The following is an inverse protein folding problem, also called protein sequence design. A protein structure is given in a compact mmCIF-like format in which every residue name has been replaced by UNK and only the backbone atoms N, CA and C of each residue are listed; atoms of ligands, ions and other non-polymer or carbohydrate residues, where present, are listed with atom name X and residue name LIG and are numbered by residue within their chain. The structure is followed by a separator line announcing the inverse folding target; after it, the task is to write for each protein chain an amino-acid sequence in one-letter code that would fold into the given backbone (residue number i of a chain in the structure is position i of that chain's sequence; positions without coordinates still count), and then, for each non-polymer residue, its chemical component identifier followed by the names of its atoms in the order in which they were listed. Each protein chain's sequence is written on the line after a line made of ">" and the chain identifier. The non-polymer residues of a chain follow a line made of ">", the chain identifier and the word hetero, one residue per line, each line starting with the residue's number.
data_IF_209336181159
#
_entry.id   IF_209336181159
#
_cell.length_a   1.000
_cell.length_b   1.000
_cell.length_c   1.000
_cell.angle_alpha   90.00
_cell.angle_beta   90.00
_cell.angle_gamma   90.00
#
_symmetry.space_group_name_H-M   'P 1'
#
loop_
_entity.id
_entity.type
_entity.pdbx_description
1 polymer ?
#
# COMPACT_ATOMS: atom_id res chain seq x y z
N UNK A 1 14.86 7.75 -55.16
CA UNK A 1 14.09 8.52 -54.63
C UNK A 1 13.24 7.70 -54.06
N UNK A 2 13.46 7.30 -52.41
CA UNK A 2 13.13 8.06 -51.29
C UNK A 2 13.22 7.41 -50.19
N UNK A 3 14.71 7.35 -49.27
CA UNK A 3 14.80 7.89 -48.33
C UNK A 3 13.48 8.01 -47.37
N UNK A 4 13.45 7.08 -46.14
CA UNK A 4 13.13 7.59 -44.99
C UNK A 4 14.22 6.78 -43.91
N UNK A 5 14.64 7.98 -42.39
CA UNK A 5 15.61 7.19 -42.02
C UNK A 5 14.45 7.10 -40.70
N UNK A 6 15.33 6.07 -39.53
CA UNK A 6 15.49 5.64 -38.57
C UNK A 6 15.39 6.83 -37.82
N UNK A 7 14.14 7.12 -36.97
CA UNK A 7 13.46 7.50 -35.93
C UNK A 7 14.35 7.18 -34.76
N UNK A 8 15.59 7.77 -34.15
CA UNK A 8 15.98 6.98 -32.66
C UNK A 8 14.94 7.86 -31.60
N UNK A 9 14.46 6.74 -31.06
CA UNK A 9 13.59 7.28 -29.47
C UNK A 9 14.51 7.85 -28.89
N UNK A 10 14.70 9.12 -28.68
CA UNK A 10 15.31 9.78 -27.35
C UNK A 10 14.81 9.46 -26.37
N UNK A 11 15.62 8.56 -24.88
CA UNK A 11 14.73 8.71 -23.50
C UNK A 11 15.34 10.02 -23.14
N UNK A 12 13.96 10.55 -22.71
CA UNK A 12 14.57 11.94 -21.89
C UNK A 12 14.44 11.23 -20.38
N UNK A 13 15.68 11.04 -19.76
CA UNK A 13 15.68 10.57 -18.56
C UNK A 13 15.98 11.85 -17.68
N UNK A 14 15.33 12.60 -16.92
CA UNK A 14 14.55 13.26 -16.05
C UNK A 14 15.02 12.88 -14.72
N UNK A 15 16.40 13.34 -13.91
CA UNK A 15 16.52 13.39 -12.73
C UNK A 15 16.33 14.65 -11.92
N UNK A 16 15.36 14.27 -11.31
CA UNK A 16 15.44 15.94 -10.09
C UNK A 16 15.62 15.29 -8.78
N UNK A 17 16.92 15.86 -8.95
CA UNK A 17 18.06 16.25 -7.22
C UNK A 17 17.17 17.32 -6.83
N UNK A 18 16.16 17.41 -6.09
CA UNK A 18 15.88 18.15 -5.03
C UNK A 18 16.30 19.06 -3.82
N UNK A 19 17.50 20.42 -4.26
CA UNK A 19 18.09 20.22 -3.12
C UNK A 19 16.98 21.04 -2.03
N UNK A 20 17.44 20.85 -1.17
CA UNK A 20 16.16 21.78 0.21
C UNK A 20 17.19 23.19 0.38
N UNK A 21 16.82 24.05 -0.28
CA UNK A 21 17.24 25.47 0.69
C UNK A 21 16.44 25.64 1.39
N UNK A 22 17.48 25.98 2.96
CA UNK A 22 16.87 26.51 4.46
C UNK A 22 16.40 27.71 3.95
N UNK A 23 15.00 28.17 4.04
CA UNK A 23 14.85 29.86 4.23
C UNK A 23 15.01 30.20 5.47
N UNK A 24 16.32 30.58 5.77
CA UNK A 24 16.52 31.47 7.42
C UNK A 24 15.42 32.56 7.32
N UNK A 25 14.04 32.03 8.04
CA UNK A 25 13.46 33.60 8.38
C UNK A 25 14.57 34.09 9.59
N UNK A 26 14.98 35.42 9.47
CA UNK A 26 14.96 36.02 10.80
C UNK A 26 14.29 36.60 11.78
N UNK A 27 14.35 35.71 12.50
CA UNK A 27 13.06 35.73 14.07
C UNK A 27 13.65 37.43 14.13
N UNK A 28 12.87 38.06 14.04
CA UNK A 28 12.31 39.14 14.45
C UNK A 28 11.10 39.81 14.85
N UNK A 29 10.40 38.86 14.89
CA UNK A 29 8.67 38.75 15.69
C UNK A 29 9.11 39.36 16.71
N UNK A 30 9.40 40.37 17.13
CA UNK A 30 8.94 41.01 18.54
C UNK A 30 7.88 40.32 19.45
N UNK A 31 8.15 39.51 19.87
CA UNK A 31 7.00 38.81 20.52
C UNK A 31 5.63 39.81 21.22
N UNK A 32 4.35 39.41 21.22
CA UNK A 32 3.65 40.89 21.47
C UNK A 32 3.48 40.80 22.94
N UNK A 33 4.01 40.04 23.64
CA UNK A 33 4.06 39.83 24.97
C UNK A 33 5.35 41.17 25.92
N UNK A 34 5.99 41.26 24.65
CA UNK A 34 7.12 42.43 25.59
C UNK A 34 6.70 43.84 25.49
N UNK A 35 5.52 44.22 24.49
CA UNK A 35 4.62 45.37 24.35
C UNK A 35 3.55 45.66 25.78
N UNK A 36 3.05 44.26 26.12
CA UNK A 36 2.14 44.15 27.32
C UNK A 36 2.68 44.74 28.71
N UNK A 37 4.41 44.31 29.22
CA UNK A 37 4.94 44.91 30.44
C UNK A 37 4.96 46.31 29.97
N UNK A 38 4.82 47.10 29.18
CA UNK A 38 5.39 48.73 29.44
C UNK A 38 3.63 49.46 29.79
N UNK A 39 2.56 48.95 29.76
CA UNK A 39 1.34 49.48 30.28
C UNK A 39 1.55 49.91 31.69
N UNK A 40 2.16 51.08 32.34
CA UNK A 40 2.15 51.85 33.36
C UNK A 40 0.74 51.89 34.16
N UNK A 41 0.65 51.21 34.80
CA UNK A 41 -0.56 51.44 36.20
C UNK A 41 -0.71 52.87 36.31
N UNK A 42 -1.84 53.41 35.72
CA UNK A 42 -2.57 54.29 36.60
C UNK A 42 -1.71 55.24 37.65
N UNK A 43 -1.29 56.42 36.47
CA UNK A 43 -1.13 57.66 37.20
C UNK A 43 -2.09 58.74 37.59
N UNK A 44 -2.70 58.98 39.02
CA UNK A 44 -3.32 60.09 39.40
C UNK A 44 -3.01 61.41 38.96
N UNK A 45 -1.96 61.68 38.66
CA UNK A 45 -1.94 63.00 38.37
C UNK A 45 -2.32 64.01 36.74
N UNK A 46 -2.68 63.08 35.92
CA UNK A 46 -2.74 63.77 34.25
C UNK A 46 -4.38 63.53 34.08
N UNK A 47 -4.75 64.68 34.45
CA UNK A 47 -6.46 64.86 34.34
C UNK A 47 -6.17 65.40 32.61
N UNK A 48 -6.72 64.34 31.57
CA UNK A 48 -6.39 65.04 30.37
C UNK A 48 -6.42 64.36 29.31
N UNK A 49 -6.51 63.06 29.28
CA UNK A 49 -6.51 62.31 28.01
C UNK A 49 -7.78 61.09 27.88
N UNK A 50 -8.76 60.91 27.23
CA UNK A 50 -9.91 60.19 27.40
C UNK A 50 -8.64 58.39 26.80
N UNK A 51 -9.19 57.91 27.33
CA UNK A 51 -9.05 56.37 27.11
C UNK A 51 -10.09 55.98 25.97
N UNK A 52 -9.19 56.23 24.86
CA UNK A 52 -10.33 55.35 23.51
C UNK A 52 -10.33 53.88 23.34
N UNK A 53 -11.81 53.74 23.35
CA UNK A 53 -12.47 52.15 23.57
C UNK A 53 -11.23 51.30 22.29
N UNK A 54 -10.72 50.43 22.48
CA UNK A 54 -10.59 49.08 21.70
C UNK A 54 -11.60 48.69 21.30
N UNK A 55 -11.94 49.60 20.55
CA UNK A 55 -13.09 48.88 19.17
C UNK A 55 -11.70 48.27 18.22
N UNK A 56 -11.26 47.19 17.94
CA UNK A 56 -10.32 46.53 16.99
C UNK A 56 -11.41 46.15 15.82
N UNK A 57 -11.96 47.37 14.79
CA UNK A 57 -12.97 47.33 13.68
C UNK A 57 -12.78 45.44 13.65
N UNK A 58 -13.94 44.42 13.72
CA UNK A 58 -14.76 43.57 12.84
C UNK A 58 -13.84 43.29 11.36
N UNK A 59 -12.80 42.34 10.89
CA UNK A 59 -12.30 42.69 10.05
C UNK A 59 -13.32 42.23 8.93
N UNK A 60 -13.79 43.02 8.18
CA UNK A 60 -15.29 42.55 7.23
C UNK A 60 -14.55 40.63 6.40
N UNK A 61 -15.66 40.43 7.13
CA UNK A 61 -15.29 38.70 6.18
C UNK A 61 -15.34 38.95 4.80
N UNK A 62 -14.22 38.61 4.17
CA UNK A 62 -13.63 38.79 2.85
C UNK A 62 -14.54 37.77 2.01
N UNK A 63 -14.88 38.06 0.51
CA UNK A 63 -15.98 37.41 0.05
C UNK A 63 -15.21 36.18 -0.40
N UNK A 64 -15.71 34.80 -0.54
CA UNK A 64 -15.49 33.40 -0.22
C UNK A 64 -15.24 33.43 -1.79
N UNK A 65 -13.97 32.65 -2.46
CA UNK A 65 -13.94 32.66 -3.55
C UNK A 65 -14.80 31.19 -4.13
N UNK A 66 -15.89 31.00 -3.59
CA UNK A 66 -16.54 29.93 -4.26
C UNK A 66 -16.25 28.85 -5.39
N UNK A 67 -15.72 29.97 -6.38
CA UNK A 67 -15.24 29.26 -7.62
C UNK A 67 -13.97 28.79 -7.27
N UNK A 68 -13.04 28.90 -6.62
CA UNK A 68 -11.35 28.58 -6.58
C UNK A 68 -12.23 27.22 -5.87
N UNK A 69 -12.97 27.05 -5.04
CA UNK A 69 -13.04 25.71 -3.04
C UNK A 69 -13.67 25.04 -5.09
N UNK A 70 -14.87 25.18 -5.54
CA UNK A 70 -15.38 24.54 -6.82
C UNK A 70 -14.17 23.42 -7.62
N UNK A 71 -13.45 23.90 -8.37
CA UNK A 71 -12.29 23.75 -9.07
C UNK A 71 -11.48 23.11 -8.07
N UNK A 72 -10.81 23.76 -6.85
CA UNK A 72 -9.72 22.23 -5.89
C UNK A 72 -10.93 21.16 -5.47
N UNK A 73 -12.45 20.95 -5.37
CA UNK A 73 -13.09 19.92 -5.13
C UNK A 73 -12.96 18.90 -6.10
N UNK A 74 -13.47 19.85 -7.22
CA UNK A 74 -13.53 18.71 -8.49
C UNK A 74 -11.96 18.38 -9.03
N UNK A 75 -10.66 19.52 -8.82
CA UNK A 75 -9.69 18.38 -8.99
C UNK A 75 -9.22 17.17 -8.30
N UNK A 76 -9.54 17.49 -6.98
CA UNK A 76 -9.53 16.78 -5.84
C UNK A 76 -10.06 15.31 -6.39
N UNK A 77 -11.80 15.25 -6.60
CA UNK A 77 -12.34 14.30 -6.78
C UNK A 77 -11.65 13.36 -8.26
N UNK A 78 -11.63 14.67 -9.59
CA UNK A 78 -10.64 13.93 -10.90
C UNK A 78 -9.17 13.28 -10.33
N UNK A 79 -8.50 13.47 -9.84
CA UNK A 79 -7.40 13.01 -9.19
C UNK A 79 -8.05 11.20 -8.36
N UNK A 80 -8.40 11.94 -7.62
CA UNK A 80 -9.24 10.29 -6.52
C UNK A 80 -9.79 9.43 -7.29
N UNK A 81 -10.80 9.84 -8.77
CA UNK A 81 -11.10 8.53 -9.81
C UNK A 81 -9.82 8.23 -10.28
N UNK A 82 -9.03 9.14 -11.25
CA UNK A 82 -8.18 8.11 -11.51
C UNK A 82 -6.98 7.47 -10.89
N UNK A 83 -6.66 7.89 -9.64
CA UNK A 83 -6.10 6.93 -9.22
C UNK A 83 -6.75 5.38 -8.85
N UNK A 84 -7.95 5.33 -8.82
CA UNK A 84 -8.78 4.36 -8.17
C UNK A 84 -9.19 3.66 -9.57
N UNK A 85 -9.16 4.28 -10.58
CA UNK A 85 -9.25 3.50 -12.01
C UNK A 85 -7.88 2.64 -12.22
N UNK A 86 -6.65 3.52 -12.16
CA UNK A 86 -5.34 3.18 -12.68
C UNK A 86 -5.10 1.74 -11.61
N UNK A 87 -5.29 2.07 -10.42
CA UNK A 87 -5.13 1.05 -9.60
C UNK A 87 -6.14 -0.59 -9.29
N UNK A 88 -7.45 -0.27 -9.93
CA UNK A 88 -8.08 -1.52 -10.62
C UNK A 88 -7.81 -1.65 -11.70
N UNK A 89 -7.36 -1.44 -12.64
CA UNK A 89 -6.92 -1.65 -14.21
C UNK A 89 -5.33 -2.53 -13.78
N UNK A 90 -4.75 -2.28 -12.72
CA UNK A 90 -3.49 -2.47 -12.74
C UNK A 90 -3.54 -4.08 -12.10
N UNK A 91 -4.87 -4.41 -11.30
CA UNK A 91 -4.99 -5.60 -10.74
C UNK A 91 -5.60 -6.38 -11.70
N UNK A 92 -6.34 -5.88 -12.33
CA UNK A 92 -7.46 -6.61 -13.67
C UNK A 92 -6.46 -6.99 -14.78
N UNK A 93 -5.05 -6.44 -14.84
CA UNK A 93 -4.00 -6.92 -15.35
C UNK A 93 -2.95 -7.69 -14.82
N UNK A 94 -3.01 -7.87 -13.40
CA UNK A 94 -2.01 -8.57 -12.60
C UNK A 94 -3.40 -10.22 -12.78
N UNK A 95 -4.40 -9.73 -12.58
CA UNK A 95 -4.99 -10.75 -12.89
C UNK A 95 -5.15 -11.74 -13.86
N UNK A 96 -5.38 -11.03 -14.68
CA UNK A 96 -5.28 -11.53 -15.98
C UNK A 96 -4.02 -12.26 -16.56
N UNK A 97 -2.84 -11.27 -16.79
CA UNK A 97 -2.00 -12.18 -16.49
C UNK A 97 -1.42 -13.38 -15.31
N UNK A 98 -1.61 -13.71 -14.40
CA UNK A 98 -1.79 -14.30 -13.49
C UNK A 98 -2.33 -15.82 -14.20
N UNK A 99 -3.62 -15.08 -14.76
CA UNK A 99 -4.32 -16.21 -14.99
C UNK A 99 -3.58 -16.68 -16.17
N UNK A 100 -3.56 -16.36 -17.13
CA UNK A 100 -2.71 -16.34 -18.82
C UNK A 100 -1.22 -17.94 -17.93
N UNK A 101 -0.67 -17.10 -17.10
CA UNK A 101 0.82 -17.94 -16.89
C UNK A 101 0.35 -18.58 -16.02
N UNK A 102 -0.86 -18.70 -15.21
CA UNK A 102 -1.42 -19.56 -14.45
C UNK A 102 -1.67 -21.16 -15.10
N UNK A 103 -0.97 -22.15 -14.24
CA UNK A 103 -1.47 -24.01 -14.10
C UNK A 103 -2.10 -24.50 -15.32
N UNK A 104 -0.80 -24.83 -16.49
CA UNK A 104 -1.09 -25.56 -17.39
C UNK A 104 -1.09 -26.92 -17.18
N UNK A 105 -0.45 -26.94 -15.89
CA UNK A 105 -0.21 -28.20 -14.83
C UNK A 105 -1.66 -28.69 -14.04
N UNK A 106 -2.73 -28.48 -13.60
CA UNK A 106 -3.61 -29.06 -12.82
C UNK A 106 -3.86 -29.82 -13.07
N UNK A 107 -3.49 -31.08 -12.65
CA UNK A 107 -4.38 -32.34 -12.42
C UNK A 107 -5.53 -32.27 -11.36
N UNK A 108 -6.58 -32.13 -12.05
CA UNK A 108 -7.69 -32.09 -11.16
C UNK A 108 -7.80 -33.77 -11.06
N UNK A 109 -8.19 -33.81 -9.45
CA UNK A 109 -8.17 -34.76 -8.91
C UNK A 109 -9.53 -35.29 -7.66
N UNK A 110 -10.12 -35.78 -8.46
CA UNK A 110 -11.60 -36.32 -7.95
C UNK A 110 -11.39 -37.02 -6.62
N UNK A 111 -12.65 -37.02 -6.08
CA UNK A 111 -13.19 -38.17 -4.47
C UNK A 111 -12.88 -39.48 -4.85
N UNK A 112 -11.88 -40.04 -4.10
CA UNK A 112 -11.53 -41.44 -3.76
C UNK A 112 -9.77 -41.52 -4.68
N UNK A 113 -9.33 -40.46 -5.47
CA UNK A 113 -8.15 -40.82 -5.96
C UNK A 113 -7.22 -40.46 -5.25
N UNK A 114 -6.03 -41.33 -5.21
CA UNK A 114 -4.44 -41.40 -4.66
C UNK A 114 -3.71 -40.44 -4.84
N UNK A 115 -3.72 -39.64 -4.05
CA UNK A 115 -2.59 -38.70 -4.19
C UNK A 115 -1.11 -38.45 -3.57
N UNK A 116 -0.32 -38.16 -4.06
CA UNK A 116 1.50 -37.44 -2.90
C UNK A 116 0.69 -36.30 -2.73
N UNK A 117 1.20 -36.42 -1.14
CA UNK A 117 1.26 -35.22 -0.70
C UNK A 117 2.74 -34.97 -0.81
N UNK A 118 3.46 -33.64 -1.05
CA UNK A 118 4.67 -32.70 -1.12
C UNK A 118 4.72 -32.55 0.94
N UNK A 119 6.19 -33.15 0.62
CA UNK A 119 6.54 -32.35 2.29
C UNK A 119 7.30 -31.07 2.14
N UNK A 120 7.09 -30.36 1.53
CA UNK A 120 7.42 -28.69 1.38
C UNK A 120 6.45 -28.33 2.83
N UNK A 121 7.29 -27.22 3.39
CA UNK A 121 6.47 -27.30 5.16
C UNK A 121 6.35 -27.75 5.72
N UNK A 122 6.33 -29.15 5.56
CA UNK A 122 6.57 -30.43 7.03
C UNK A 122 7.62 -30.51 7.49
N UNK A 123 7.39 -30.62 8.97
CA UNK A 123 8.65 -30.69 10.23
C UNK A 123 9.09 -32.05 9.50
N UNK A 124 10.86 -31.97 9.22
CA UNK A 124 11.31 -33.24 8.93
C UNK A 124 10.81 -34.63 9.60
N UNK A 125 10.92 -34.22 11.53
CA UNK A 125 10.20 -35.15 12.31
C UNK A 125 9.29 -36.09 11.95
N UNK A 126 8.50 -35.17 11.33
CA UNK A 126 7.16 -35.99 10.63
C UNK A 126 7.46 -37.09 9.57
N UNK A 127 8.32 -36.91 9.06
CA UNK A 127 8.30 -37.35 7.59
C UNK A 127 9.48 -38.09 7.24
N UNK A 128 10.69 -38.36 8.47
CA UNK A 128 11.73 -39.24 8.42
C UNK A 128 11.79 -39.53 10.00
N UNK A 129 12.33 -40.88 10.24
CA UNK A 129 13.05 -40.58 11.33
C UNK A 129 14.33 -40.44 11.61
N UNK A 130 15.04 -39.90 10.52
CA UNK A 130 16.76 -39.73 10.65
C UNK A 130 16.62 -37.80 11.12
N UNK A 131 16.07 -37.42 11.61
CA UNK A 131 16.05 -36.03 12.23
C UNK A 131 16.76 -35.21 11.34
N UNK A 132 16.64 -35.14 9.77
CA UNK A 132 17.63 -34.45 8.89
C UNK A 132 16.87 -34.38 7.72
N UNK A 133 16.06 -33.37 7.40
CA UNK A 133 15.94 -33.30 5.93
C UNK A 133 16.39 -33.44 4.52
N UNK A 134 17.71 -33.66 4.70
CA UNK A 134 18.73 -33.95 3.04
C UNK A 134 18.45 -35.22 2.96
N UNK A 135 17.85 -36.04 3.36
CA UNK A 135 17.41 -37.65 2.70
C UNK A 135 16.07 -37.33 2.76
N UNK A 136 15.28 -36.69 3.20
CA UNK A 136 14.20 -36.83 3.24
C UNK A 136 13.69 -37.07 1.95
N UNK A 137 12.07 -38.01 1.76
CA UNK A 137 11.39 -37.79 0.48
C UNK A 137 10.62 -36.73 0.05
N UNK A 138 10.81 -36.12 -0.69
CA UNK A 138 10.02 -35.26 -1.20
C UNK A 138 8.36 -35.44 -1.27
N UNK A 139 8.02 -36.20 -1.28
CA UNK A 139 6.90 -37.08 -1.28
C UNK A 139 6.37 -37.87 -0.49
N UNK A 140 5.46 -37.97 0.08
CA UNK A 140 4.82 -39.54 0.99
C UNK A 140 3.77 -39.64 0.66
N UNK A 141 3.35 -40.87 0.59
CA UNK A 141 2.19 -42.15 0.75
C UNK A 141 1.27 -41.19 -0.14
N UNK A 142 0.42 -42.77 -0.60
CA UNK A 142 -0.70 -42.22 -1.63
C UNK A 142 -1.95 -42.11 -0.27
N UNK A 143 -2.10 -40.40 -0.33
CA UNK A 143 -3.26 -40.66 0.55
C UNK A 143 -4.87 -40.03 -0.75
N UNK A 144 -5.46 -40.99 0.21
CA UNK A 144 -7.39 -41.13 -0.31
C UNK A 144 -7.72 -39.27 -0.36
N UNK A 145 -8.52 -38.84 -1.77
CA UNK A 145 -9.40 -37.74 -1.40
C UNK A 145 -10.26 -38.04 -0.92
N UNK A 146 -10.92 -37.44 0.39
CA UNK A 146 -12.30 -37.69 0.51
C UNK A 146 -13.06 -36.53 -0.15
N UNK A 147 -12.32 -35.64 -0.24
CA UNK A 147 -13.46 -33.83 -0.38
C UNK A 147 -12.78 -32.89 -1.27
N UNK A 148 -13.54 -32.66 -1.94
CA UNK A 148 -12.60 -31.36 -3.46
C UNK A 148 -13.53 -30.34 -2.91
N UNK A 149 -12.42 -28.86 -3.08
CA UNK A 149 -13.04 -27.72 -2.76
C UNK A 149 -11.94 -26.93 -3.77
N UNK A 150 -12.31 -26.97 -4.74
CA UNK A 150 -11.68 -26.09 -6.13
C UNK A 150 -9.91 -26.57 -5.98
N UNK A 151 -9.29 -25.67 -5.03
CA UNK A 151 -7.73 -25.77 -5.03
C UNK A 151 -7.53 -26.57 -3.23
N UNK A 152 -8.70 -26.77 -2.64
CA UNK A 152 -8.06 -27.35 -1.76
C UNK A 152 -8.91 -29.14 -1.38
N UNK A 153 -7.85 -29.84 -0.93
CA UNK A 153 -8.50 -31.18 -1.48
C UNK A 153 -8.41 -31.79 0.30
N UNK A 154 -9.20 -32.49 1.05
CA UNK A 154 -9.37 -32.95 2.12
C UNK A 154 -8.51 -34.73 1.61
N UNK A 155 -7.70 -34.77 2.76
CA UNK A 155 -6.95 -36.32 2.36
C UNK A 155 -6.97 -37.15 3.79
N UNK A 156 -7.36 -38.05 3.33
CA UNK A 156 -7.26 -39.39 4.49
C UNK A 156 -6.10 -39.64 4.99
N UNK A 157 -5.69 -38.28 5.83
CA UNK A 157 -4.54 -38.50 6.81
C UNK A 157 -4.22 -39.67 8.11
N UNK A 158 -3.50 -40.04 8.09
CA UNK A 158 -3.49 -40.93 9.63
C UNK A 158 -2.92 -39.70 10.41
N UNK A 159 -4.01 -40.09 11.32
CA UNK A 159 -3.56 -39.07 13.12
C UNK A 159 -1.99 -39.07 13.27
N UNK A 160 -1.74 -40.01 13.38
CA UNK A 160 -0.34 -40.30 13.71
C UNK A 160 0.84 -38.93 12.97
N UNK A 161 0.93 -38.58 11.86
CA UNK A 161 1.19 -37.44 11.30
C UNK A 161 1.42 -36.10 11.70
N UNK A 162 -0.24 -36.12 12.47
CA UNK A 162 -0.41 -34.63 12.97
C UNK A 162 -0.16 -33.31 12.17
N UNK A 163 -0.62 -33.95 10.92
CA UNK A 163 -1.09 -32.80 10.20
C UNK A 163 -2.50 -32.43 9.45
N UNK A 164 -2.92 -31.34 9.26
CA UNK A 164 -4.10 -30.89 8.48
C UNK A 164 -4.46 -31.76 7.73
N UNK A 165 -5.70 -31.89 7.49
CA UNK A 165 -6.92 -33.35 6.41
C UNK A 165 -6.55 -32.01 5.12
N UNK A 166 -6.87 -31.25 5.24
CA UNK A 166 -6.63 -30.31 4.26
C UNK A 166 -5.56 -29.70 3.76
N UNK A 167 -5.43 -30.12 2.43
CA UNK A 167 -4.08 -29.20 1.70
C UNK A 167 -4.44 -28.90 0.14
N UNK A 168 -3.87 -27.58 0.36
CA UNK A 168 -4.05 -26.91 -1.01
C UNK A 168 -3.12 -27.43 -1.99
N UNK A 169 -3.39 -27.65 -2.94
CA UNK A 169 -3.16 -27.75 -4.88
C UNK A 169 -2.10 -26.83 -5.03
N UNK A 170 -0.42 -27.16 -4.70
CA UNK A 170 0.79 -26.59 -5.13
C UNK A 170 1.41 -27.19 -6.19
N UNK A 171 1.41 -26.27 -7.20
CA UNK A 171 2.17 -26.26 -8.18
C UNK A 171 3.72 -26.11 -8.52
N UNK A 172 3.82 -27.45 -8.36
CA UNK A 172 5.89 -27.22 -8.58
C UNK A 172 6.38 -27.16 -9.93
N UNK A 173 6.15 -25.86 -10.39
CA UNK A 173 6.77 -24.99 -11.70
C UNK A 173 7.67 -24.39 -11.34
N UNK A 174 8.44 -23.76 -10.49
CA UNK A 174 9.56 -23.66 -10.38
C UNK A 174 10.67 -24.14 -10.16
N UNK A 175 11.46 -24.88 -11.14
CA UNK A 175 12.79 -24.55 -11.73
C UNK A 175 13.23 -24.01 -12.63
#
# INVERSE_FOLDING_TARGET
>A
MTSAAHEDVTLNAVTRSTTKKALATPDIAASPLATWTARTLINPGNAGVPLAANYAPKTPARPVDNAAVSEFVMQRQSIARFVRDALQDAVDKQKENADKRGRKNMATFATGDQVLLSTDGIRSSAVTNLGASKLAPRFIGPFKVTKVNGEAYTLDIPTSLRLHPTCSQHNSSEL
#
